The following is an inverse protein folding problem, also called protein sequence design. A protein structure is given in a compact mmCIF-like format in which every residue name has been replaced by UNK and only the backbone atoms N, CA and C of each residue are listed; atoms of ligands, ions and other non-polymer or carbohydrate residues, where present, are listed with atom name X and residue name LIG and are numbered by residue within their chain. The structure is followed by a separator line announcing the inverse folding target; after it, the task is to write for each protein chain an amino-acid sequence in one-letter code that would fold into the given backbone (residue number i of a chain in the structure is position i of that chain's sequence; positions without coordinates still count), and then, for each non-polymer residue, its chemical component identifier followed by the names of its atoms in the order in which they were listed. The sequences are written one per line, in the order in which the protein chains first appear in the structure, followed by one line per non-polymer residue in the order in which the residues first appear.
data_IF_617037169677
#
_entry.id   IF_617037169677
#
_cell.length_a   1.000
_cell.length_b   1.000
_cell.length_c   1.000
_cell.angle_alpha   90.00
_cell.angle_beta   90.00
_cell.angle_gamma   90.00
#
_symmetry.space_group_name_H-M   'P 1'
#
loop_
_entity.id
_entity.type
_entity.pdbx_description
1 polymer ?
#
# COMPACT_ATOMS: atom_id res chain seq x y z
N UNK A 1 -6.54 65.78 -47.48
CA UNK A 1 -6.13 65.80 -45.98
C UNK A 1 -6.42 64.26 -45.33
N UNK A 2 -6.38 63.27 -45.37
CA UNK A 2 -4.48 62.80 -44.49
C UNK A 2 -4.53 63.11 -43.57
N UNK A 3 -4.58 62.12 -42.58
CA UNK A 3 -3.56 61.57 -41.79
C UNK A 3 -4.52 60.64 -40.95
N UNK A 4 -3.90 59.45 -40.93
CA UNK A 4 -2.74 58.16 -40.48
C UNK A 4 -2.77 58.47 -39.34
N UNK A 5 -2.80 57.15 -38.76
CA UNK A 5 -2.16 56.98 -36.81
C UNK A 5 -2.30 57.58 -35.79
N UNK A 6 -1.98 56.70 -34.32
CA UNK A 6 -1.03 55.57 -34.17
C UNK A 6 -1.73 54.55 -33.78
N UNK A 7 -1.00 52.98 -34.26
CA UNK A 7 -0.69 52.35 -33.47
C UNK A 7 -0.17 52.45 -32.05
N UNK A 8 -0.93 51.70 -31.21
CA UNK A 8 -0.72 51.66 -29.57
C UNK A 8 -0.45 50.20 -29.50
N UNK A 9 0.49 49.93 -29.96
CA UNK A 9 1.42 48.26 -29.45
C UNK A 9 1.49 48.03 -28.05
N UNK A 10 0.20 47.48 -27.83
CA UNK A 10 0.72 46.57 -26.13
C UNK A 10 1.70 45.94 -25.92
N UNK A 11 2.73 46.50 -25.94
CA UNK A 11 4.13 45.62 -25.37
C UNK A 11 3.34 44.76 -23.82
N UNK A 12 3.57 43.57 -24.06
CA UNK A 12 3.30 42.89 -22.76
C UNK A 12 4.18 42.64 -22.06
N UNK A 13 4.69 43.55 -21.10
CA UNK A 13 5.56 43.37 -20.16
C UNK A 13 5.05 42.14 -19.52
N UNK A 14 5.80 40.91 -19.68
CA UNK A 14 6.10 39.70 -18.98
C UNK A 14 7.43 40.43 -18.07
N UNK A 15 6.91 40.57 -17.15
CA UNK A 15 8.02 40.79 -15.81
C UNK A 15 8.57 39.77 -15.50
N UNK A 16 10.11 39.82 -15.50
CA UNK A 16 10.49 38.68 -15.19
C UNK A 16 10.37 37.79 -13.48
N UNK A 17 10.33 37.31 -13.12
CA UNK A 17 10.04 36.64 -11.60
C UNK A 17 10.99 37.36 -10.63
N UNK A 18 11.06 37.66 -9.76
CA UNK A 18 12.26 38.27 -8.84
C UNK A 18 11.98 37.01 -8.47
N UNK A 19 13.18 37.20 -7.56
CA UNK A 19 13.55 36.09 -6.71
C UNK A 19 12.70 35.41 -5.41
N UNK A 20 12.03 36.81 -5.03
CA UNK A 20 11.32 36.67 -3.95
C UNK A 20 9.56 35.90 -4.56
N UNK A 21 9.38 36.18 -5.98
CA UNK A 21 8.29 35.98 -5.99
C UNK A 21 8.57 34.04 -5.59
N UNK A 22 9.74 33.30 -6.17
CA UNK A 22 10.09 31.94 -6.14
C UNK A 22 10.05 31.64 -4.95
N UNK A 23 10.41 32.24 -4.03
CA UNK A 23 10.10 32.09 -2.60
C UNK A 23 9.01 31.88 -1.72
N UNK A 24 8.05 32.87 -2.32
CA UNK A 24 6.73 33.16 -2.19
C UNK A 24 6.06 31.91 -2.44
N UNK A 25 5.92 31.55 -3.90
CA UNK A 25 5.78 30.03 -4.24
C UNK A 25 6.28 28.95 -3.33
N UNK A 26 7.22 28.70 -3.15
CA UNK A 26 8.07 27.69 -2.27
C UNK A 26 7.22 27.65 -1.13
N UNK A 27 6.69 28.95 -0.25
CA UNK A 27 6.29 28.85 0.83
C UNK A 27 4.78 28.76 0.76
N UNK A 28 4.18 28.95 -0.51
CA UNK A 28 2.32 28.89 -0.63
C UNK A 28 2.50 27.21 -1.07
N UNK A 29 3.19 26.97 -1.85
CA UNK A 29 3.68 25.25 -2.16
C UNK A 29 3.74 24.14 -0.86
N UNK A 30 4.61 24.62 0.06
CA UNK A 30 4.75 23.94 1.37
C UNK A 30 3.38 24.22 2.41
N UNK A 31 2.93 25.35 2.35
CA UNK A 31 2.24 25.40 3.27
C UNK A 31 0.42 24.70 2.94
N UNK A 32 0.53 24.56 1.52
CA UNK A 32 -0.53 23.72 0.77
C UNK A 32 -0.16 22.37 1.23
N UNK A 33 1.52 21.54 0.60
CA UNK A 33 1.41 20.39 1.41
C UNK A 33 1.15 19.90 3.05
N UNK A 34 1.23 20.47 3.47
CA UNK A 34 1.24 20.86 5.12
C UNK A 34 -0.41 20.38 5.22
N UNK A 35 -1.47 21.11 4.67
CA UNK A 35 -2.43 21.70 4.94
C UNK A 35 -3.22 19.84 4.07
N UNK A 36 -2.82 19.51 2.98
CA UNK A 36 -2.79 18.37 2.37
C UNK A 36 -2.34 16.76 3.19
N UNK A 37 -1.30 16.88 4.34
CA UNK A 37 -0.76 16.26 5.05
C UNK A 37 -1.30 15.98 6.24
N UNK A 38 -2.21 17.24 6.95
CA UNK A 38 -3.22 17.36 7.55
C UNK A 38 -4.58 16.98 7.65
N UNK A 39 -4.78 16.73 6.28
CA UNK A 39 -6.42 16.37 6.06
C UNK A 39 -6.53 15.04 5.63
N UNK A 40 -5.07 14.21 4.98
CA UNK A 40 -4.94 13.25 5.32
C UNK A 40 -4.85 12.65 6.18
N UNK A 41 -3.93 12.75 7.20
CA UNK A 41 -4.19 12.30 8.44
C UNK A 41 -5.10 12.26 9.59
N UNK A 42 -6.19 12.90 8.96
CA UNK A 42 -7.36 13.11 9.81
C UNK A 42 -8.56 11.94 8.83
N UNK A 43 -8.28 12.02 7.91
CA UNK A 43 -8.82 10.91 7.12
C UNK A 43 -7.88 9.35 6.72
N UNK A 44 -7.53 9.13 7.77
CA UNK A 44 -6.50 7.89 8.12
C UNK A 44 -8.07 7.07 8.78
N UNK A 45 -8.92 6.63 8.94
CA UNK A 45 -9.77 5.94 9.89
C UNK A 45 -9.22 5.01 10.53
N UNK A 46 -8.12 4.37 10.03
CA UNK A 46 -7.24 3.39 10.78
C UNK A 46 -5.89 3.79 11.34
N UNK A 47 -5.43 4.14 12.67
CA UNK A 47 -4.76 3.88 13.56
C UNK A 47 -4.56 2.50 13.99
N UNK A 48 -3.93 1.74 13.16
CA UNK A 48 -3.25 0.20 14.17
C UNK A 48 -2.84 0.64 14.96
N UNK A 49 -4.14 0.09 15.57
CA UNK A 49 -3.62 -0.10 17.51
C UNK A 49 -2.73 -1.19 17.65
N UNK A 50 -1.47 -1.23 18.24
CA UNK A 50 -0.73 -2.23 18.30
C UNK A 50 -1.57 -3.77 18.84
N UNK A 51 -3.07 -3.64 19.54
CA UNK A 51 -3.63 -4.43 20.23
C UNK A 51 -4.13 -4.75 18.78
N UNK A 52 -4.90 -4.26 17.94
CA UNK A 52 -5.53 -5.35 16.83
C UNK A 52 -4.12 -6.04 15.48
N UNK A 53 -3.27 -5.87 15.42
CA UNK A 53 -1.96 -6.18 15.02
C UNK A 53 -1.88 -7.73 15.58
N UNK A 54 -1.77 -7.85 17.02
CA UNK A 54 -1.49 -8.63 17.89
C UNK A 54 -2.46 -10.47 17.54
N UNK A 55 -4.08 -9.64 17.51
CA UNK A 55 -5.16 -10.79 17.26
C UNK A 55 -5.36 -11.33 15.94
N UNK A 56 -4.74 -10.54 14.68
CA UNK A 56 -4.44 -10.91 13.37
C UNK A 56 -3.54 -11.97 13.39
N UNK A 57 -2.33 -11.50 13.70
CA UNK A 57 -1.33 -12.79 14.08
C UNK A 57 -1.62 -14.01 14.87
N UNK A 58 -1.95 -13.79 15.69
CA UNK A 58 -2.82 -15.33 16.58
C UNK A 58 -3.77 -16.17 16.01
N UNK A 59 -4.73 -15.09 14.98
CA UNK A 59 -5.73 -16.08 14.10
C UNK A 59 -5.08 -16.32 13.53
N UNK A 60 -3.89 -16.18 12.58
CA UNK A 60 -3.20 -16.50 11.47
C UNK A 60 -2.48 -17.66 11.82
N UNK A 61 -1.90 -17.18 13.12
CA UNK A 61 -1.11 -18.85 13.79
C UNK A 61 -1.86 -19.53 14.12
N UNK A 62 -2.92 -19.86 14.68
CA UNK A 62 -4.36 -20.71 14.59
C UNK A 62 -4.55 -21.23 13.21
N UNK A 63 -4.90 -20.59 12.33
CA UNK A 63 -5.07 -20.85 10.98
C UNK A 63 -4.02 -21.93 10.11
N UNK A 64 -2.45 -21.62 10.38
CA UNK A 64 -1.42 -21.98 10.10
C UNK A 64 -1.77 -23.59 10.72
N UNK A 65 -1.79 -23.53 11.94
CA UNK A 65 -1.54 -24.52 13.01
C UNK A 65 -2.89 -25.98 11.90
N UNK A 66 -4.26 -25.35 12.18
CA UNK A 66 -5.18 -26.25 11.17
C UNK A 66 -4.92 -26.72 9.95
N UNK A 67 -4.19 -25.96 9.36
CA UNK A 67 -3.93 -26.29 7.47
C UNK A 67 -2.42 -27.26 7.63
N UNK A 68 -1.83 -27.23 8.71
CA UNK A 68 -0.94 -28.10 8.97
C UNK A 68 -1.17 -29.53 9.35
N UNK A 69 -2.27 -29.78 10.38
CA UNK A 69 -3.03 -30.81 10.32
C UNK A 69 -3.56 -30.61 9.44
N UNK A 70 -4.15 -30.45 7.93
CA UNK A 70 -4.45 -31.21 7.02
C UNK A 70 -3.62 -31.43 6.22
N UNK A 71 -2.48 -30.93 5.86
CA UNK A 71 -1.35 -31.06 4.84
C UNK A 71 -0.90 -32.47 4.98
N UNK A 72 -0.53 -33.19 6.59
CA UNK A 72 -0.21 -34.34 6.21
C UNK A 72 -1.24 -35.55 6.16
N UNK A 73 -0.94 -36.56 5.96
CA UNK A 73 -2.29 -37.94 5.85
C UNK A 73 -2.54 -37.89 7.37
N UNK A 74 -3.51 -38.63 7.95
CA UNK A 74 -4.22 -38.93 9.11
C UNK A 74 -3.86 -40.40 9.20
N UNK A 75 -3.32 -41.39 9.96
CA UNK A 75 -3.69 -42.40 10.40
C UNK A 75 -5.61 -42.73 9.11
N UNK A 76 -5.54 -44.22 9.12
CA UNK A 76 -6.42 -44.64 7.88
C UNK A 76 -6.68 -43.33 6.66
N UNK A 77 -6.26 -42.47 6.46
CA UNK A 77 -6.12 -42.21 5.05
C UNK A 77 -5.34 -42.68 3.80
N UNK A 78 -5.66 -42.88 2.79
CA UNK A 78 -4.92 -42.70 1.32
C UNK A 78 -3.44 -42.04 1.16
N UNK A 79 -2.36 -42.61 1.05
CA UNK A 79 -1.04 -42.23 0.96
C UNK A 79 -0.16 -42.30 -0.14
N UNK A 80 -1.51 -43.20 -0.92
CA UNK A 80 -0.67 -44.30 -2.52
C UNK A 80 0.21 -43.02 -3.66
N UNK A 81 0.01 -42.08 -3.38
CA UNK A 81 0.80 -40.99 -4.42
C UNK A 81 1.92 -40.01 -3.51
N UNK A 82 1.81 -40.47 -2.42
CA UNK A 82 2.94 -39.47 -0.87
C UNK A 82 3.09 -39.77 0.01
N UNK A 83 4.05 -41.01 0.24
CA UNK A 83 4.57 -41.99 1.16
C UNK A 83 4.82 -41.53 2.77
N UNK A 84 5.65 -40.16 1.66
CA UNK A 84 6.19 -39.58 2.56
C UNK A 84 5.62 -37.98 3.43
N UNK A 85 4.19 -37.85 3.16
CA UNK A 85 3.16 -37.21 4.01
C UNK A 85 2.84 -37.64 4.85
N UNK A 86 2.29 -38.63 5.13
CA UNK A 86 1.59 -39.32 6.39
C UNK A 86 2.13 -38.29 8.03
N UNK A 87 1.81 -37.66 8.69
CA UNK A 87 1.43 -37.23 9.83
C UNK A 87 2.35 -37.71 10.74
N UNK A 88 3.37 -37.27 11.33
CA UNK A 88 4.53 -37.79 12.15
C UNK A 88 5.86 -38.28 11.34
N UNK A 89 5.93 -38.06 9.98
CA UNK A 89 6.83 -38.87 9.50
C UNK A 89 6.74 -40.37 9.60
N UNK A 90 5.63 -40.88 9.79
CA UNK A 90 4.66 -42.22 9.56
C UNK A 90 5.10 -42.54 8.43
N UNK A 91 5.42 -44.24 8.13
CA UNK A 91 5.61 -44.96 6.70
C UNK A 91 4.35 -45.53 6.49
N UNK A 92 3.79 -44.65 4.98
CA UNK A 92 2.83 -45.52 4.93
C UNK A 92 2.36 -46.73 4.12
N UNK A 93 1.37 -47.55 4.60
CA UNK A 93 1.41 -48.53 4.70
C UNK A 93 0.26 -48.99 3.74
N UNK A 94 0.50 -49.38 2.28
CA UNK A 94 -0.24 -49.97 0.87
C UNK A 94 -0.88 -51.05 1.00
N UNK A 95 -1.97 -51.29 1.09
CA UNK A 95 -2.40 -52.53 1.21
C UNK A 95 -2.11 -53.47 -0.64
N UNK A 96 -1.54 -54.37 -0.15
CA UNK A 96 -0.62 -55.21 -1.42
C UNK A 96 -1.82 -56.47 -1.28
N UNK A 97 -3.30 -56.63 -1.62
CA UNK A 97 -4.16 -57.64 -1.67
C UNK A 97 -4.14 -57.95 -3.17
#
# INVERSE_FOLDING_TARGET
STRAGPSASRSSRRGRPGSMDKLLGCLVTLMCLLLLVEAVAEASPYSVSGDDLEDYNDNLARLLFFTRKRSCIRRGGSCDHRPNDCCYNSSCRCNLW
#
